data_IF_138828006963
#
_entry.id   IF_138828006963
#
_cell.length_a   1.000
_cell.length_b   1.000
_cell.length_c   1.000
_cell.angle_alpha   90.00
_cell.angle_beta   90.00
_cell.angle_gamma   90.00
#
_symmetry.space_group_name_H-M   'P 1'
#
loop_
_entity.id
_entity.type
_entity.pdbx_description
1 polymer ?
#
# COMPACT_ATOMS: atom_id res chain seq x y z
N UNK A 1 11.45 0.04 13.39
CA UNK A 1 12.51 -0.27 12.33
C UNK A 1 13.34 -0.64 13.57
N UNK A 2 13.71 -1.99 12.49
CA UNK A 2 14.65 -3.29 13.12
C UNK A 2 15.91 -3.44 12.11
N UNK A 3 16.54 -4.18 12.34
CA UNK A 3 17.19 -4.78 11.82
C UNK A 3 16.85 -5.54 10.29
N UNK A 4 15.73 -5.46 9.90
CA UNK A 4 14.97 -6.19 8.68
C UNK A 4 15.94 -5.76 7.78
N UNK A 5 15.64 -6.66 6.75
CA UNK A 5 16.33 -6.71 4.88
C UNK A 5 15.78 -5.78 4.38
N UNK A 6 14.77 -4.61 4.78
CA UNK A 6 14.22 -3.15 4.47
C UNK A 6 15.57 -2.54 4.43
N UNK A 7 16.04 -2.62 5.30
CA UNK A 7 17.49 -1.85 5.09
C UNK A 7 18.37 -1.85 4.22
N UNK A 8 18.56 -3.01 3.26
CA UNK A 8 19.03 -2.98 2.35
C UNK A 8 19.16 -1.85 0.90
N UNK A 9 17.82 -1.40 0.79
CA UNK A 9 17.41 -0.34 -0.03
C UNK A 9 16.16 -0.19 -0.05
N UNK A 10 15.82 1.17 1.00
CA UNK A 10 14.77 2.25 0.39
C UNK A 10 14.22 2.73 -0.88
N UNK A 11 13.69 2.44 -1.93
CA UNK A 11 13.43 2.64 -3.48
C UNK A 11 12.42 3.25 -3.41
N UNK A 12 11.54 3.30 -1.97
CA UNK A 12 10.35 4.05 -2.09
C UNK A 12 10.39 5.81 -2.32
N UNK A 13 11.47 6.06 -1.81
CA UNK A 13 10.94 7.42 -1.98
C UNK A 13 12.18 8.27 -3.26
N UNK A 14 10.96 9.18 -4.03
CA UNK A 14 11.37 9.67 -5.51
C UNK A 14 12.70 10.39 -4.90
N UNK A 15 13.52 10.34 -5.74
CA UNK A 15 15.05 11.15 -5.91
C UNK A 15 16.15 10.36 -5.90
N UNK A 16 16.16 8.83 -5.44
CA UNK A 16 17.61 8.15 -5.23
C UNK A 16 17.80 7.35 -5.61
N UNK A 17 18.30 7.51 -7.33
CA UNK A 17 18.43 6.05 -8.40
C UNK A 17 19.30 4.95 -7.33
N UNK A 18 19.53 5.11 -6.31
CA UNK A 18 20.67 3.64 -5.62
C UNK A 18 19.52 3.04 -4.49
N UNK A 19 18.22 3.99 -4.04
CA UNK A 19 17.98 3.80 -3.14
C UNK A 19 18.73 4.54 -1.90
N UNK A 20 18.02 4.59 -0.64
CA UNK A 20 18.75 4.85 0.37
C UNK A 20 19.60 3.48 1.17
N UNK A 21 20.33 2.98 1.29
CA UNK A 21 21.48 1.66 1.50
C UNK A 21 21.50 1.69 3.37
N UNK A 22 20.77 1.22 4.11
CA UNK A 22 21.09 1.76 5.44
C UNK A 22 22.03 0.78 5.98
N UNK A 23 22.72 -0.36 5.19
CA UNK A 23 23.68 -1.48 5.52
C UNK A 23 24.83 -1.05 6.42
N UNK A 24 25.39 0.61 6.66
CA UNK A 24 26.65 0.72 7.30
C UNK A 24 25.80 1.65 8.46
N UNK A 25 24.57 1.30 9.21
CA UNK A 25 23.83 1.72 10.41
C UNK A 25 23.53 0.34 10.76
N UNK A 26 22.49 -0.56 9.85
CA UNK A 26 21.76 -1.56 10.05
C UNK A 26 21.80 -2.11 9.20
N UNK A 27 22.77 -3.40 9.67
CA UNK A 27 23.15 -4.82 9.02
C UNK A 27 22.80 -5.83 9.55
N UNK A 28 21.74 -6.64 8.26
CA UNK A 28 21.36 -7.83 8.91
C UNK A 28 21.99 -8.70 8.70
N UNK A 29 23.09 -8.53 8.29
CA UNK A 29 23.93 -10.02 8.53
C UNK A 29 24.77 -10.43 9.68
N UNK A 30 25.04 -9.11 10.37
CA UNK A 30 25.43 -9.29 11.66
C UNK A 30 24.42 -9.45 12.73
N UNK A 31 24.59 -9.93 13.58
CA UNK A 31 23.42 -10.44 15.13
C UNK A 31 24.11 -8.28 15.77
N UNK A 32 23.06 -8.04 15.91
CA UNK A 32 22.81 -6.44 16.86
C UNK A 32 22.10 -6.78 18.24
N UNK A 33 22.94 -6.91 19.28
CA UNK A 33 22.81 -7.05 20.96
C UNK A 33 21.85 -6.02 21.41
N UNK A 34 22.55 -4.79 20.93
CA UNK A 34 22.18 -3.23 21.47
C UNK A 34 20.83 -3.19 20.93
N UNK A 35 20.27 -3.85 19.78
CA UNK A 35 18.61 -3.82 19.05
C UNK A 35 17.70 -4.83 19.61
N UNK A 36 16.86 -3.97 20.16
CA UNK A 36 15.89 -4.95 20.28
C UNK A 36 14.75 -4.87 19.51
N UNK A 37 13.75 -5.66 18.64
CA UNK A 37 12.62 -5.48 18.03
C UNK A 37 11.73 -5.54 18.34
N UNK A 38 10.73 -4.82 18.96
CA UNK A 38 9.61 -4.98 19.89
C UNK A 38 8.65 -5.40 18.31
N UNK A 39 7.53 -5.89 18.35
CA UNK A 39 6.74 -6.40 17.45
C UNK A 39 5.36 -7.36 17.85
N UNK A 40 4.44 -6.62 17.62
CA UNK A 40 2.98 -6.87 18.14
C UNK A 40 2.58 -8.73 16.90
N UNK A 41 2.56 -9.90 17.56
CA UNK A 41 2.23 -11.32 17.59
C UNK A 41 1.81 -10.92 15.54
N UNK A 42 0.53 -10.12 15.43
CA UNK A 42 -0.45 -9.85 14.51
C UNK A 42 0.35 -8.82 13.63
N UNK A 43 1.05 -7.85 13.65
CA UNK A 43 1.56 -7.35 12.68
C UNK A 43 2.60 -7.87 11.53
N UNK A 44 1.73 -7.81 10.12
CA UNK A 44 1.98 -8.23 9.16
C UNK A 44 2.83 -7.21 8.90
N UNK A 45 3.25 -6.17 8.80
CA UNK A 45 4.90 -5.94 8.41
C UNK A 45 5.66 -6.15 9.41
N UNK A 46 5.90 -6.43 10.36
CA UNK A 46 7.19 -6.90 11.34
C UNK A 46 7.27 -8.45 10.63
N UNK A 47 6.10 -9.31 10.06
CA UNK A 47 6.09 -10.49 9.74
C UNK A 47 6.48 -10.49 8.09
N UNK A 48 6.44 -9.65 7.29
CA UNK A 48 6.51 -9.40 6.04
C UNK A 48 8.43 -10.02 5.68
N UNK A 49 8.70 -9.42 6.64
CA UNK A 49 10.37 -9.52 6.69
C UNK A 49 11.55 -10.34 7.18
N UNK A 50 12.55 -11.19 7.64
CA UNK A 50 13.32 -11.36 8.38
C UNK A 50 13.56 -10.97 9.32
N UNK A 51 13.92 -11.33 10.63
CA UNK A 51 14.19 -10.32 11.66
C UNK A 51 15.47 -10.25 12.79
N UNK A 52 16.52 -10.69 12.12
CA UNK A 52 17.71 -11.15 13.07
C UNK A 52 17.72 -10.38 14.59
N UNK A 53 18.72 -10.79 15.24
CA UNK A 53 18.42 -10.22 16.52
C UNK A 53 17.49 -10.68 17.65
N UNK A 54 17.28 -9.92 18.45
CA UNK A 54 16.66 -9.90 19.84
C UNK A 54 14.85 -9.86 19.22
N UNK A 55 14.37 -10.14 18.97
CA UNK A 55 12.89 -10.12 19.14
C UNK A 55 12.39 -10.57 20.11
N UNK A 56 11.00 -9.56 20.65
CA UNK A 56 10.38 -9.53 21.30
C UNK A 56 8.77 -9.21 21.70
N UNK A 57 7.69 -9.81 21.47
CA UNK A 57 6.38 -10.32 20.84
C UNK A 57 5.48 -9.00 22.00
N UNK A 58 4.86 -8.05 21.94
CA UNK A 58 4.38 -7.04 22.57
C UNK A 58 2.18 -7.08 22.46
N UNK A 59 1.95 -7.49 23.45
CA UNK A 59 0.61 -7.71 23.32
C UNK A 59 -0.13 -9.08 22.77
N UNK A 60 0.68 -10.05 23.33
CA UNK A 60 0.31 -11.44 22.83
C UNK A 60 -1.20 -11.96 23.73
N UNK A 61 -1.08 -11.33 25.22
CA UNK A 61 -1.72 -11.61 26.23
C UNK A 61 -2.88 -11.10 26.07
N UNK A 62 -3.28 -10.00 25.01
CA UNK A 62 -4.38 -9.54 24.60
C UNK A 62 -5.14 -10.61 23.53
N UNK A 63 -4.56 -11.42 22.73
CA UNK A 63 -5.31 -12.63 22.04
C UNK A 63 -6.45 -13.09 22.46
N UNK A 64 -7.41 -13.11 21.56
CA UNK A 64 -8.61 -13.71 21.76
C UNK A 64 -8.85 -13.13 23.70
N UNK A 65 -8.99 -12.40 23.65
CA UNK A 65 -9.88 -11.90 25.26
C UNK A 65 -10.72 -10.42 24.29
N UNK A 66 -11.70 -9.93 25.45
CA UNK A 66 -12.49 -9.21 24.57
C UNK A 66 -11.55 -7.82 25.10
N UNK A 67 -10.71 -7.45 25.53
CA UNK A 67 -10.03 -6.30 25.62
C UNK A 67 -9.74 -5.88 24.12
N UNK A 68 -9.77 -4.42 24.20
CA UNK A 68 -9.41 -3.81 22.54
C UNK A 68 -8.06 -4.11 22.70
N UNK A 69 -7.91 -4.61 20.89
CA UNK A 69 -6.55 -4.88 20.61
C UNK A 69 -6.38 -6.21 20.78
N UNK A 70 -7.60 -6.99 21.22
CA UNK A 70 -7.74 -8.99 21.64
C UNK A 70 -8.31 -9.34 20.46
N UNK A 71 -9.35 -9.91 20.75
CA UNK A 71 -10.38 -10.54 19.50
C UNK A 71 -11.00 -9.29 18.41
N UNK A 72 -10.95 -8.19 18.86
CA UNK A 72 -11.23 -7.25 17.75
C UNK A 72 -10.47 -7.42 16.51
N UNK A 73 -9.07 -7.38 17.21
CA UNK A 73 -7.79 -7.60 16.32
C UNK A 73 -7.70 -8.45 15.07
N UNK A 74 -7.90 -9.65 16.16
CA UNK A 74 -8.30 -11.06 15.25
C UNK A 74 -9.38 -10.84 14.34
N UNK A 75 -10.50 -10.23 14.57
CA UNK A 75 -11.75 -10.07 13.43
C UNK A 75 -10.96 -9.22 12.51
N UNK A 76 -10.93 -8.13 12.48
CA UNK A 76 -10.21 -7.46 11.55
C UNK A 76 -8.89 -8.25 10.29
N UNK A 77 -8.24 -8.72 10.93
CA UNK A 77 -7.24 -9.71 10.65
C UNK A 77 -8.09 -10.39 9.38
N UNK A 78 -9.08 -11.57 9.93
CA UNK A 78 -9.48 -12.62 9.20
C UNK A 78 -10.68 -11.76 8.11
N UNK A 79 -10.60 -10.82 7.60
CA UNK A 79 -11.39 -10.18 7.11
C UNK A 79 -10.71 -9.65 5.84
N UNK A 80 -9.26 -9.84 6.26
CA UNK A 80 -7.92 -9.83 4.93
C UNK A 80 -7.54 -10.36 4.23
N UNK A 81 -8.14 -11.78 5.15
CA UNK A 81 -7.76 -13.12 4.47
C UNK A 81 -8.02 -13.31 3.64
N UNK A 82 -6.96 -13.77 1.99
CA UNK A 82 -7.53 -13.51 0.73
C UNK A 82 -7.59 -12.53 -0.03
N UNK A 83 -6.91 -11.44 0.44
CA UNK A 83 -6.81 -10.05 -0.60
C UNK A 83 -5.05 -10.04 -0.39
N UNK A 84 -4.72 -9.90 -1.91
CA UNK A 84 -3.36 -9.20 -1.54
C UNK A 84 -3.01 -7.80 -1.13
N UNK A 85 -1.41 -7.27 -0.62
CA UNK A 85 -1.43 -6.27 0.01
C UNK A 85 -1.97 -5.20 -1.27
N UNK A 86 -1.34 -4.99 -2.68
CA UNK A 86 -1.87 -4.31 -2.85
C UNK A 86 -3.68 -3.64 -3.13
N UNK A 87 -4.21 -4.95 -3.17
CA UNK A 87 -5.63 -4.42 -2.88
C UNK A 87 -6.16 -4.17 -1.88
N UNK A 88 -5.18 -4.10 -0.37
CA UNK A 88 -5.26 -3.60 0.71
C UNK A 88 -4.91 -2.15 1.13
N UNK A 89 -3.49 -1.94 0.29
CA UNK A 89 -3.05 -0.47 0.63
C UNK A 89 -3.45 0.65 -0.39
N UNK A 90 -4.15 -0.01 -2.05
CA UNK A 90 -4.59 0.53 -2.73
C UNK A 90 -6.46 0.71 -2.32
N UNK A 91 -6.81 1.47 -1.88
CA UNK A 91 -8.70 2.38 -1.48
C UNK A 91 -9.20 2.08 -2.59
N UNK A 92 -8.74 1.50 -3.69
CA UNK A 92 -9.46 2.01 -4.99
C UNK A 92 -10.67 0.82 -5.38
N UNK A 93 -10.23 -0.09 -4.91
CA UNK A 93 -10.51 -1.57 -5.19
C UNK A 93 -11.64 -2.26 -4.56
N UNK A 94 -11.41 -2.31 -3.11
CA UNK A 94 -12.67 -2.52 -2.12
C UNK A 94 -12.48 -1.71 -0.74
N UNK A 95 -13.00 -1.01 -0.62
CA UNK A 95 -13.12 -0.03 0.77
C UNK A 95 -12.93 -0.64 1.85
N UNK A 96 -14.04 -2.00 2.12
CA UNK A 96 -14.01 -2.91 3.49
C UNK A 96 -12.74 -3.27 4.25
N UNK A 97 -12.16 -4.03 3.10
CA UNK A 97 -11.14 -4.55 3.45
C UNK A 97 -9.54 -3.34 3.62
N UNK A 98 -9.76 -2.89 2.85
CA UNK A 98 -8.85 -1.75 3.15
C UNK A 98 -8.90 -0.83 4.34
N UNK A 99 -10.20 -0.44 4.77
CA UNK A 99 -10.71 0.30 6.14
C UNK A 99 -10.24 -0.93 7.22
N UNK A 100 -10.20 -2.29 6.92
CA UNK A 100 -10.07 -3.26 8.04
C UNK A 100 -8.53 -3.16 8.03
N UNK A 101 -8.00 -3.24 6.90
CA UNK A 101 -6.54 -2.94 7.02
C UNK A 101 -5.73 -1.75 7.86
N UNK A 102 -6.18 -0.83 7.71
CA UNK A 102 -6.10 0.56 8.09
C UNK A 102 -6.09 0.44 9.97
N UNK A 103 -7.49 -0.58 10.26
CA UNK A 103 -7.53 -1.01 11.68
C UNK A 103 -6.24 -1.63 12.41
N UNK A 104 -6.56 -2.78 11.49
CA UNK A 104 -5.18 -3.47 12.21
C UNK A 104 -3.99 -2.82 12.00
N UNK A 105 -3.61 -1.83 10.94
CA UNK A 105 -1.77 -1.06 10.97
C UNK A 105 -2.46 -0.39 12.51
N UNK A 106 -3.18 0.21 12.98
CA UNK A 106 -3.42 0.89 13.97
C UNK A 106 -3.53 0.73 15.36
N UNK A 107 -3.83 -0.97 15.34
CA UNK A 107 -3.47 -1.79 16.49
C UNK A 107 -2.16 -2.54 16.81
N UNK A 108 -1.54 -2.35 15.56
CA UNK A 108 -0.37 -2.96 15.70
C UNK A 108 0.92 -1.94 15.19
N UNK A 109 0.52 -0.79 14.90
CA UNK A 109 1.97 -0.13 14.41
C UNK A 109 1.66 1.80 14.81
N UNK A 110 0.53 1.69 15.75
CA UNK A 110 0.57 2.90 16.61
C UNK A 110 1.42 2.80 17.62
N UNK A 111 1.93 4.25 17.38
CA UNK A 111 2.94 4.64 18.20
C UNK A 111 2.44 5.26 19.51
N UNK A 112 1.08 5.78 19.73
CA UNK A 112 0.07 5.97 21.12
C UNK A 112 -0.25 4.15 21.56
N UNK A 113 -0.10 3.68 21.20
CA UNK A 113 -1.37 2.31 21.26
C UNK A 113 0.33 1.76 21.79
N UNK A 114 1.45 1.52 21.15
CA UNK A 114 2.55 0.92 21.55
C UNK A 114 3.47 1.08 23.08
N UNK A 115 2.92 2.98 23.37
CA UNK A 115 3.75 3.57 24.47
C UNK A 115 2.82 3.01 25.41
N UNK A 116 1.10 2.95 25.51
CA UNK A 116 0.67 2.94 26.36
C UNK A 116 0.64 1.62 26.84
N UNK A 117 0.81 0.80 25.89
CA UNK A 117 1.66 -1.01 26.49
C UNK A 117 2.96 -1.43 27.08
N UNK A 118 3.70 -0.45 26.50
CA UNK A 118 5.13 -0.20 26.99
C UNK A 118 5.35 0.45 28.53
N UNK A 119 4.05 1.10 28.70
CA UNK A 119 3.86 1.87 30.18
C UNK A 119 3.39 0.74 31.25
N UNK A 120 3.01 0.04 30.48
CA UNK A 120 2.13 -1.24 31.69
C UNK A 120 3.43 -2.34 31.67
N UNK A 121 3.17 -2.87 33.20
CA UNK A 121 4.31 -3.67 33.91
C UNK A 121 3.58 -4.99 33.43
N UNK A 122 2.29 -5.23 33.01
CA UNK A 122 1.91 -6.18 32.31
C UNK A 122 2.27 -6.73 30.87
N UNK A 123 2.65 -5.83 30.19
CA UNK A 123 2.95 -6.16 28.93
C UNK A 123 4.50 -5.84 29.09
N UNK A 124 4.91 -5.14 29.33
CA UNK A 124 6.82 -5.41 29.62
C UNK A 124 7.29 -4.89 30.97
N UNK A 125 7.80 -5.94 31.26
CA UNK A 125 8.45 -5.88 32.64
C UNK A 125 9.93 -4.75 32.90
N UNK A 126 10.01 -4.60 34.17
CA UNK A 126 10.96 -4.19 34.21
C UNK A 126 12.36 -4.68 34.40
N UNK A 127 12.39 -5.71 33.79
CA UNK A 127 13.62 -6.36 33.09
C UNK A 127 13.57 -6.54 31.99
N UNK A 128 12.82 -5.92 30.76
CA UNK A 128 12.60 -6.30 29.32
C UNK A 128 11.77 -6.95 28.87
N UNK A 129 11.49 -7.80 29.87
CA UNK A 129 10.28 -9.37 29.20
C UNK A 129 9.16 -9.07 29.04
N UNK A 130 8.63 -9.07 27.33
CA UNK A 130 7.08 -8.43 27.15
C UNK A 130 6.44 -10.01 27.36
N UNK A 131 5.04 -9.97 27.15
CA UNK A 131 4.44 -10.69 27.36
C UNK A 131 4.35 -11.87 26.79
N UNK A 132 4.94 -11.42 25.43
CA UNK A 132 5.01 -12.71 24.52
C UNK A 132 6.14 -13.20 24.11
N UNK A 133 7.37 -12.55 25.70
CA UNK A 133 8.44 -13.24 25.64
C UNK A 133 9.01 -12.49 24.50
N UNK A 134 10.75 -12.92 24.31
CA UNK A 134 12.00 -12.55 23.63
C UNK A 134 12.15 -13.42 23.22
N UNK A 135 12.94 -14.17 21.73
CA UNK A 135 13.62 -14.77 21.12
C UNK A 135 14.64 -14.81 20.23
N UNK A 136 15.75 -14.93 20.14
CA UNK A 136 16.92 -14.53 19.67
C UNK A 136 16.84 -15.29 18.20
N UNK A 137 16.81 -14.44 17.47
CA UNK A 137 16.92 -14.96 15.64
C UNK A 137 18.89 -14.76 15.34
N UNK A 138 18.55 -15.75 14.31
CA UNK A 138 20.33 -15.86 13.98
C UNK A 138 20.31 -14.73 12.87
N UNK A 139 21.16 -13.99 12.71
CA UNK A 139 21.73 -13.39 11.63
C UNK A 139 21.71 -14.28 10.15
N UNK A 140 20.52 -13.30 9.44
CA UNK A 140 20.64 -13.92 7.60
C UNK A 140 22.49 -14.17 7.20
N UNK A 141 22.72 -15.22 6.80
CA UNK A 141 23.85 -15.85 6.18
C UNK A 141 24.46 -14.73 5.26
N UNK A 142 25.58 -13.47 5.16
CA UNK A 142 25.72 -13.33 4.06
C UNK A 142 25.77 -13.24 2.70
N UNK A 143 26.18 -14.86 2.54
CA UNK A 143 25.39 -15.38 1.39
C UNK A 143 24.32 -15.36 0.63
N UNK A 144 23.03 -14.99 1.87
CA UNK A 144 21.55 -15.38 1.75
C UNK A 144 21.46 -16.64 0.65
N UNK A 145 21.87 -17.85 0.98
CA UNK A 145 21.29 -19.02 0.03
C UNK A 145 19.88 -19.32 0.12
N UNK A 146 18.82 -19.26 0.92
CA UNK A 146 17.55 -19.34 1.13
C UNK A 146 17.25 -18.10 0.56
N UNK A 147 17.46 -17.12 0.54
CA UNK A 147 16.98 -15.83 -0.16
C UNK A 147 16.19 -15.11 0.46
N UNK A 148 16.34 -15.05 2.14
CA UNK A 148 15.58 -14.70 3.31
C UNK A 148 15.42 -13.06 3.06
N UNK A 149 16.22 -12.64 2.52
CA UNK A 149 16.09 -11.18 2.15
C UNK A 149 15.85 -11.04 0.28
N UNK A 150 14.79 -10.36 0.56
CA UNK A 150 14.64 -10.01 -1.29
C UNK A 150 15.39 -9.47 -1.52
N UNK A 151 16.03 -10.33 -2.92
CA UNK A 151 16.94 -9.41 -3.94
C UNK A 151 16.27 -9.58 -4.70
N UNK A 152 16.14 -7.94 -4.42
CA UNK A 152 14.98 -6.56 -5.38
C UNK A 152 15.46 -7.08 -6.86
N UNK A 153 14.32 -7.71 -7.27
CA UNK A 153 14.71 -8.51 -8.99
C UNK A 153 14.22 -6.81 -9.75
N UNK A 154 15.63 -7.02 -10.52
CA UNK A 154 15.68 -5.62 -11.44
C UNK A 154 14.78 -5.07 -11.87
N UNK A 155 14.33 -4.34 -11.58
CA UNK A 155 13.13 -3.09 -12.19
C UNK A 155 12.39 -3.93 -13.76
N UNK A 156 11.83 -5.50 -14.07
CA UNK A 156 11.11 -6.00 -14.70
C UNK A 156 9.61 -6.06 -14.51
N UNK A 157 9.42 -6.59 -12.79
CA UNK A 157 8.13 -6.37 -13.03
C UNK A 157 7.42 -5.22 -12.53
N UNK A 158 8.24 -4.03 -11.65
CA UNK A 158 7.57 -2.47 -11.71
C UNK A 158 7.06 -2.35 -13.13
N UNK A 159 8.37 -2.07 -14.36
CA UNK A 159 8.74 -1.69 -15.89
C UNK A 159 7.73 -2.28 -16.43
N UNK A 160 7.22 -3.55 -16.00
CA UNK A 160 6.03 -4.45 -17.21
C UNK A 160 4.61 -3.70 -16.74
N UNK A 161 4.60 -3.63 -15.23
CA UNK A 161 3.32 -2.37 -15.22
C UNK A 161 3.03 -1.00 -15.65
N UNK A 162 4.25 -0.01 -15.41
CA UNK A 162 4.41 1.09 -16.11
C UNK A 162 4.12 1.17 -17.82
N UNK A 163 4.78 -0.29 -18.46
CA UNK A 163 4.44 0.03 -19.57
C UNK A 163 2.68 -0.82 -19.87
N UNK A 164 2.36 -1.21 -19.23
CA UNK A 164 0.96 -1.52 -19.43
C UNK A 164 0.14 -0.52 -19.77
N UNK A 165 0.06 0.14 -18.21
CA UNK A 165 -0.70 1.49 -18.25
C UNK A 165 -0.13 2.48 -18.92
N UNK A 166 0.67 2.98 -19.34
CA UNK A 166 1.42 3.85 -20.86
C UNK A 166 0.86 3.23 -22.21
N UNK A 167 0.56 2.23 -22.31
CA UNK A 167 0.63 1.43 -23.51
C UNK A 167 -1.19 1.86 -23.09
N UNK A 168 -2.15 1.62 -22.43
CA UNK A 168 -3.61 1.99 -22.14
C UNK A 168 -3.63 3.06 -22.87
N UNK A 169 -3.01 4.13 -21.91
CA UNK A 169 -3.55 5.94 -21.96
C UNK A 169 -2.64 5.87 -23.35
N UNK A 170 -1.64 5.49 -24.10
CA UNK A 170 -1.05 5.79 -25.64
C UNK A 170 -2.65 5.28 -26.13
N UNK A 171 -3.13 4.46 -26.32
CA UNK A 171 -4.42 3.84 -26.83
C UNK A 171 -5.63 4.93 -26.86
N UNK A 172 -5.34 4.93 -24.91
CA UNK A 172 -6.78 6.03 -25.27
C UNK A 172 -6.73 7.50 -25.67
N UNK A 173 -5.74 8.12 -25.71
CA UNK A 173 -5.18 9.41 -25.90
C UNK A 173 -4.97 10.03 -27.69
N UNK A 174 -4.56 8.65 -28.35
CA UNK A 174 -4.05 8.30 -29.40
C UNK A 174 -5.05 7.67 -30.50
N UNK A 175 -5.05 6.48 -30.20
CA UNK A 175 -5.95 5.85 -30.68
C UNK A 175 -7.43 5.76 -31.00
N UNK A 176 -7.90 6.83 -29.73
CA UNK A 176 -9.56 7.23 -30.14
C UNK A 176 -9.83 8.46 -30.93
N UNK A 177 -9.01 9.30 -30.91
CA UNK A 177 -9.34 10.35 -32.10
C UNK A 177 -8.93 10.10 -33.56
N UNK A 178 -7.88 9.44 -33.78
CA UNK A 178 -7.04 9.07 -34.73
C UNK A 178 -8.24 8.04 -35.60
N UNK A 179 -8.87 6.97 -34.94
CA UNK A 179 -10.32 6.45 -34.96
C UNK A 179 -11.21 7.50 -35.21
N UNK A 180 -11.53 8.35 -34.47
CA UNK A 180 -12.42 9.36 -34.93
C UNK A 180 -12.46 10.04 -36.65
N UNK A 181 -11.03 10.76 -36.48
CA UNK A 181 -10.80 10.85 -37.66
C UNK A 181 -10.89 10.22 -39.18
N UNK A 182 -10.53 9.22 -38.86
CA UNK A 182 -10.80 7.75 -39.70
C UNK A 182 -12.25 7.68 -40.60
N UNK A 183 -13.12 7.63 -39.32
CA UNK A 183 -14.63 7.37 -39.40
C UNK A 183 -15.19 8.78 -39.75
N UNK A 184 -14.50 10.33 -39.31
CA UNK A 184 -15.29 11.36 -40.37
C UNK A 184 -14.75 11.09 -41.66
N UNK A 185 -13.42 10.96 -41.93
CA UNK A 185 -13.33 10.92 -43.62
C UNK A 185 -13.61 10.12 -44.44
N UNK A 186 -14.47 8.65 -43.62
CA UNK A 186 -15.33 8.44 -43.98
C UNK A 186 -16.49 8.60 -44.63
N UNK A 187 -17.32 8.83 -43.64
CA UNK A 187 -18.56 9.30 -43.62
C UNK A 187 -18.68 10.89 -44.18
N UNK A 188 -17.78 12.12 -44.20
CA UNK A 188 -17.64 12.70 -45.69
C UNK A 188 -17.64 12.38 -46.74
N UNK A 189 -16.80 11.45 -46.86
CA UNK A 189 -16.90 11.20 -48.68
C UNK A 189 -18.01 10.52 -48.81
N UNK A 190 -18.85 10.09 -48.25
CA UNK A 190 -19.97 9.37 -48.40
C UNK A 190 -21.45 10.33 -48.72
N UNK A 191 -21.05 11.30 -47.90
CA UNK A 191 -22.69 12.23 -47.90
C UNK A 191 -22.36 13.74 -48.81
N UNK A 192 -22.39 13.10 -50.08
CA UNK A 192 -22.17 13.80 -51.18
C UNK A 192 -24.10 14.51 -51.49
N UNK A 193 -24.51 14.86 -50.93
CA UNK A 193 -25.66 15.14 -50.69
C UNK A 193 -26.87 16.04 -52.09
N UNK A 194 -27.29 15.85 -52.55
CA UNK A 194 -27.60 16.60 -53.63
C UNK A 194 -27.84 18.03 -53.22
N UNK A 195 -27.69 18.91 -54.06
CA UNK A 195 -28.03 20.42 -53.74
C UNK A 195 -29.72 20.51 -53.68
N UNK A 196 -30.17 21.08 -52.59
CA UNK A 196 -31.76 21.69 -52.76
C UNK A 196 -31.86 22.79 -51.72
N UNK A 197 -32.28 23.63 -51.75
CA UNK A 197 -32.71 24.61 -51.43
C UNK A 197 -32.66 25.45 -50.13
N UNK A 198 -32.14 27.00 -50.74
CA UNK A 198 -31.97 27.68 -49.32
C UNK A 198 -33.62 28.40 -48.99
N UNK A 199 -33.79 27.89 -47.96
CA UNK A 199 -34.97 28.73 -46.79
C UNK A 199 -34.33 29.02 -46.06
N UNK A 200 -34.22 30.29 -45.76
CA UNK A 200 -34.20 31.29 -44.39
C UNK A 200 -35.18 30.71 -43.46
N UNK A 201 -34.70 30.68 -42.50
CA UNK A 201 -35.76 30.82 -40.84
C UNK A 201 -35.08 31.46 -39.95
N UNK A 202 -34.86 33.20 -39.66
CA UNK A 202 -34.24 33.78 -38.90
C UNK A 202 -35.34 33.64 -37.66
N UNK A 203 -34.60 33.39 -36.36
CA UNK A 203 -35.49 33.96 -34.67
C UNK A 203 -34.98 32.88 -34.21
N UNK A 204 -34.78 32.75 -33.14
CA UNK A 204 -35.20 32.66 -31.73
C UNK A 204 -34.32 32.99 -30.79
N UNK A 205 -34.66 33.97 -30.60
CA UNK A 205 -33.64 35.17 -29.38
C UNK A 205 -34.70 34.43 -28.06
N UNK A 206 -33.77 34.38 -27.20
CA UNK A 206 -34.42 34.64 -25.31
C UNK A 206 -35.85 33.82 -24.99
N UNK A 207 -34.94 32.54 -23.96
CA UNK A 207 -35.55 32.31 -22.24
C UNK A 207 -34.68 31.41 -22.17
N UNK A 208 -33.95 31.20 -20.84
CA UNK A 208 -35.14 31.37 -19.39
C UNK A 208 -34.02 31.70 -18.68
N UNK A 209 -33.91 32.67 -17.92
CA UNK A 209 -33.26 32.28 -16.22
C UNK A 209 -34.19 31.16 -15.31
N UNK A 210 -33.52 30.61 -14.46
CA UNK A 210 -33.92 30.20 -14.10
C UNK A 210 -33.26 29.51 -12.81
N UNK A 211 -32.70 29.79 -11.50
CA UNK A 211 -33.11 29.65 -10.25
C UNK A 211 -33.29 28.82 -9.51
N UNK A 212 -31.95 28.43 -8.85
CA UNK A 212 -31.78 27.53 -7.59
C UNK A 212 -32.23 28.25 -6.75
N UNK A 213 -33.10 27.72 -5.46
CA UNK A 213 -33.17 28.48 -4.42
C UNK A 213 -32.49 27.24 -3.57
N UNK A 214 -31.64 27.98 -2.88
CA UNK A 214 -30.91 27.46 -1.06
C UNK A 214 -32.06 27.57 -0.12
N UNK A 215 -32.20 26.29 0.61
CA UNK A 215 -32.86 26.06 1.83
C UNK A 215 -32.24 25.87 2.47
N UNK A 216 -32.32 26.10 3.88
CA UNK A 216 -31.23 26.10 5.11
C UNK A 216 -30.60 24.54 5.38
#
# INVERSE_FOLDING_TARGET
MGVQCFSRRLSFLPGSSEGQNYLADVDPYIFHDQITSIMHPLDYYALTDYQPGKVCHLGSSLLGTSQPGGADLENYIDKMVGYTGPELMVDMFQTKPAEMFGMTRYWTHSITLTNILLSNPTFLDANGVTDGGCTNQEPIPAADPDGMCPKGNSDASCNALFLGVGIALAIVIIGIPLLCLLYCTHSCCFRRHPETNKTKFTDFKEKTMGGAKVNP
#
